data_IF_012444331971
#
_entry.id   IF_012444331971
#
_cell.length_a   1.000
_cell.length_b   1.000
_cell.length_c   1.000
_cell.angle_alpha   90.00
_cell.angle_beta   90.00
_cell.angle_gamma   90.00
#
_symmetry.space_group_name_H-M   'P 1'
#
loop_
_entity.id
_entity.type
_entity.pdbx_description
1 polymer ?
#
# COMPACT_ATOMS: atom_id res chain seq x y z
N UNK A 1 15.53 -3.65 -1.91
CA UNK A 1 14.41 -2.88 -2.04
C UNK A 1 14.37 -1.29 -1.15
N UNK A 2 14.26 -0.34 -2.00
CA UNK A 2 13.94 1.10 -1.37
C UNK A 2 12.89 1.32 -0.45
N UNK A 3 12.78 1.85 0.46
CA UNK A 3 11.60 2.20 1.43
C UNK A 3 11.94 3.72 1.39
N UNK A 4 10.92 4.42 0.36
CA UNK A 4 11.38 5.67 0.31
C UNK A 4 10.19 6.86 1.15
N UNK A 5 10.34 8.05 1.34
CA UNK A 5 9.30 8.80 2.29
C UNK A 5 10.22 10.40 2.27
N UNK A 6 8.84 11.45 2.14
CA UNK A 6 9.47 12.48 2.21
C UNK A 6 8.64 12.96 3.44
N UNK A 7 8.29 12.17 4.37
CA UNK A 7 8.02 12.27 5.69
C UNK A 7 7.16 13.55 5.60
N UNK A 8 5.94 13.45 5.33
CA UNK A 8 4.84 14.09 5.06
C UNK A 8 3.60 13.52 5.76
N UNK A 9 3.36 12.04 6.22
CA UNK A 9 2.49 11.42 6.90
C UNK A 9 3.28 10.65 8.12
N UNK A 10 4.14 10.68 8.63
CA UNK A 10 4.72 9.93 9.27
C UNK A 10 3.94 9.73 10.78
N UNK A 11 3.43 8.34 10.69
CA UNK A 11 2.83 7.43 11.39
C UNK A 11 1.12 8.61 12.05
N UNK A 12 0.87 9.00 13.27
CA UNK A 12 0.15 9.81 13.59
C UNK A 12 0.59 11.69 13.39
N UNK A 13 2.08 11.28 13.13
CA UNK A 13 2.88 12.89 13.74
C UNK A 13 2.40 13.72 12.24
N UNK A 14 2.00 13.11 11.12
CA UNK A 14 2.06 13.89 10.15
C UNK A 14 3.57 14.65 9.89
N UNK A 15 2.95 15.85 9.09
CA UNK A 15 4.24 16.37 7.98
C UNK A 15 5.14 16.77 8.99
N UNK A 16 5.99 15.81 9.27
CA UNK A 16 7.54 16.04 10.42
C UNK A 16 8.62 16.39 9.65
N UNK A 17 8.78 15.84 8.05
CA UNK A 17 10.10 16.00 7.42
C UNK A 17 10.70 15.31 7.28
N UNK A 18 11.56 14.59 6.17
CA UNK A 18 12.36 13.85 5.66
C UNK A 18 13.43 13.41 7.03
N UNK A 19 14.14 14.20 7.19
CA UNK A 19 14.78 13.74 8.31
C UNK A 19 14.01 12.90 9.69
N UNK A 20 13.63 13.63 10.11
CA UNK A 20 12.50 13.27 11.44
C UNK A 20 11.87 11.88 11.36
N UNK A 21 11.21 11.82 9.95
CA UNK A 21 10.92 10.23 9.28
C UNK A 21 12.04 9.36 9.14
N UNK A 22 12.81 9.36 9.38
CA UNK A 22 13.88 8.20 9.20
C UNK A 22 13.97 6.88 9.99
N UNK A 23 13.83 6.96 11.33
CA UNK A 23 13.63 6.33 12.51
C UNK A 23 12.49 5.43 12.37
N UNK A 24 11.51 5.87 11.02
CA UNK A 24 10.40 4.77 10.69
C UNK A 24 10.71 4.35 9.86
N UNK A 25 11.58 4.59 9.23
CA UNK A 25 11.71 4.40 7.53
C UNK A 25 13.12 3.28 7.47
N UNK A 26 13.88 3.50 8.87
CA UNK A 26 14.89 2.55 9.16
C UNK A 26 14.47 1.32 10.05
N UNK A 27 13.46 1.51 10.77
CA UNK A 27 12.72 0.79 11.62
C UNK A 27 11.93 -0.77 10.43
N UNK A 28 11.17 0.15 9.93
CA UNK A 28 10.53 -1.23 8.42
C UNK A 28 12.04 -1.34 7.72
N UNK A 29 12.82 -1.53 7.44
CA UNK A 29 13.75 -1.86 6.85
C UNK A 29 14.30 -3.19 7.75
N UNK A 30 14.72 -2.89 8.90
CA UNK A 30 14.73 -4.04 10.17
C UNK A 30 13.76 -4.90 10.08
N UNK A 31 12.07 -4.59 9.44
CA UNK A 31 11.28 -5.52 9.59
C UNK A 31 11.32 -6.70 8.26
N UNK A 32 11.47 -6.05 7.08
CA UNK A 32 11.39 -6.29 6.13
C UNK A 32 12.77 -7.38 5.96
N UNK A 33 13.99 -7.10 6.69
CA UNK A 33 15.23 -8.14 6.62
C UNK A 33 14.74 -9.46 7.43
N UNK A 34 14.18 -8.95 8.80
CA UNK A 34 13.68 -9.94 9.57
C UNK A 34 12.90 -10.83 9.35
N UNK A 35 11.83 -10.43 8.88
CA UNK A 35 9.95 -11.39 8.42
C UNK A 35 10.36 -11.98 7.36
N UNK A 36 11.00 -11.22 5.86
CA UNK A 36 11.10 -11.40 4.24
C UNK A 36 12.33 -11.98 4.11
N UNK A 37 13.88 -11.29 4.93
CA UNK A 37 15.24 -12.04 4.27
C UNK A 37 15.49 -10.74 3.22
N UNK A 38 14.61 -9.61 3.02
CA UNK A 38 14.84 -8.54 1.84
C UNK A 38 15.36 -7.58 2.20
N UNK A 39 16.66 -7.18 1.78
CA UNK A 39 17.55 -6.16 1.94
C UNK A 39 16.92 -5.01 2.09
N UNK A 40 16.85 -3.77 3.02
CA UNK A 40 16.36 -2.43 2.25
C UNK A 40 17.25 -1.56 2.79
N UNK A 41 17.14 -0.71 2.17
CA UNK A 41 17.77 1.11 2.17
C UNK A 41 16.47 2.25 2.40
N UNK A 42 16.59 2.82 3.51
CA UNK A 42 15.51 3.69 3.61
C UNK A 42 16.25 4.98 2.74
N UNK A 43 15.51 5.60 1.79
CA UNK A 43 15.88 6.97 1.44
C UNK A 43 14.75 7.57 1.46
N UNK A 44 15.02 9.27 2.22
CA UNK A 44 14.74 10.34 2.55
C UNK A 44 14.49 11.13 1.64
N UNK A 45 13.68 11.69 0.74
CA UNK A 45 14.14 12.33 -0.17
C UNK A 45 13.17 13.78 0.73
N UNK A 46 13.86 14.75 0.72
CA UNK A 46 13.65 16.28 0.98
C UNK A 46 12.70 17.06 -0.06
N UNK A 47 12.03 16.34 -0.53
CA UNK A 47 11.09 17.24 -1.94
C UNK A 47 9.31 17.05 -1.39
N UNK A 48 8.57 18.41 -1.95
CA UNK A 48 6.95 18.60 -1.71
C UNK A 48 6.63 18.25 -2.77
N UNK A 49 6.97 18.65 -3.59
CA UNK A 49 6.64 18.60 -5.07
C UNK A 49 6.62 16.98 -5.73
N UNK A 50 5.27 16.42 -5.99
CA UNK A 50 4.93 15.39 -6.30
C UNK A 50 5.95 14.72 -7.48
N UNK A 51 5.93 15.85 -8.46
CA UNK A 51 6.88 15.45 -9.97
C UNK A 51 8.29 15.36 -9.99
N UNK A 52 8.48 16.36 -8.86
CA UNK A 52 10.39 15.95 -8.72
C UNK A 52 10.44 14.52 -7.55
N UNK A 53 9.82 14.75 -6.78
CA UNK A 53 10.00 13.29 -5.75
C UNK A 53 9.67 11.80 -6.69
N UNK A 54 8.81 12.25 -7.73
CA UNK A 54 8.75 10.84 -8.73
C UNK A 54 9.98 11.05 -9.31
N UNK A 55 10.40 11.65 -10.03
CA UNK A 55 11.59 12.11 -10.62
C UNK A 55 13.16 11.37 -10.17
N UNK A 56 12.78 12.10 -8.90
CA UNK A 56 14.12 11.49 -8.05
C UNK A 56 13.89 9.88 -8.22
N UNK A 57 12.95 9.49 -7.57
CA UNK A 57 12.69 7.91 -6.81
C UNK A 57 12.59 7.45 -8.47
N UNK A 58 12.59 7.27 -9.10
CA UNK A 58 12.34 6.79 -10.64
C UNK A 58 13.70 6.97 -11.29
N UNK A 59 14.95 7.61 -10.93
CA UNK A 59 16.19 7.96 -11.29
C UNK A 59 16.91 6.45 -10.73
N UNK A 60 16.69 6.44 -9.44
CA UNK A 60 16.77 4.98 -8.31
C UNK A 60 16.55 3.72 -8.98
N UNK A 61 16.09 3.71 -10.19
CA UNK A 61 15.20 2.42 -10.10
C UNK A 61 16.37 1.19 -10.46
N UNK A 62 17.75 1.44 -11.29
CA UNK A 62 18.92 0.71 -11.84
C UNK A 62 18.83 0.00 -10.53
N UNK A 63 19.31 0.75 -9.06
CA UNK A 63 20.19 0.26 -7.68
C UNK A 63 19.04 -0.96 -7.39
N UNK A 64 17.54 -1.09 -7.39
CA UNK A 64 16.85 -1.49 -6.66
C UNK A 64 15.53 -2.70 -7.19
N UNK A 65 15.34 -3.90 -6.70
CA UNK A 65 14.64 -4.81 -7.62
C UNK A 65 12.87 -4.34 -7.50
N UNK A 66 12.37 -3.14 -6.07
CA UNK A 66 11.02 -2.87 -5.91
C UNK A 66 11.97 -1.41 -4.60
N UNK A 67 10.23 -0.70 -5.04
CA UNK A 67 9.76 0.72 -4.80
C UNK A 67 8.82 0.44 -3.37
N UNK A 68 8.96 1.11 -2.41
CA UNK A 68 7.97 0.97 -1.26
C UNK A 68 7.98 2.56 -1.14
N UNK A 69 6.95 3.52 -1.76
CA UNK A 69 6.63 4.18 -1.02
C UNK A 69 5.98 4.50 0.31
N UNK A 70 6.27 4.90 1.29
CA UNK A 70 6.27 4.82 2.63
C UNK A 70 5.71 6.74 3.41
N UNK A 71 4.49 6.73 4.01
CA UNK A 71 4.15 8.05 5.19
C UNK A 71 4.01 8.73 4.02
N UNK A 72 4.06 9.06 3.33
CA UNK A 72 3.39 10.05 1.97
C UNK A 72 2.13 10.67 2.21
N UNK A 73 1.76 11.58 2.52
CA UNK A 73 0.53 12.38 2.73
C UNK A 73 -1.00 12.02 1.55
N UNK A 74 -1.59 11.79 1.73
CA UNK A 74 -2.98 12.03 0.87
C UNK A 74 -3.42 13.08 0.43
N UNK A 75 -3.59 14.01 -1.07
CA UNK A 75 -4.17 12.70 -2.07
C UNK A 75 -2.65 12.21 -2.96
N UNK A 76 -1.45 12.85 -2.71
CA UNK A 76 -0.19 12.91 -3.54
C UNK A 76 0.13 11.46 -3.51
N UNK A 77 -0.06 10.71 -2.42
CA UNK A 77 0.75 9.64 -2.47
C UNK A 77 -0.31 8.53 -3.57
N UNK A 78 -1.29 8.33 -3.92
CA UNK A 78 -1.92 7.83 -4.81
C UNK A 78 -1.61 8.14 -6.52
N UNK A 79 -1.28 10.11 -6.53
CA UNK A 79 -0.69 9.98 -7.74
C UNK A 79 0.83 10.02 -8.05
N UNK A 80 1.59 9.92 -6.63
CA UNK A 80 3.00 9.02 -6.89
C UNK A 80 2.97 8.10 -7.37
N UNK A 81 2.26 7.14 -6.22
CA UNK A 81 2.03 5.40 -6.67
C UNK A 81 1.73 5.47 -8.37
N UNK A 82 0.97 5.73 -8.70
CA UNK A 82 0.46 5.37 -9.86
C UNK A 82 1.56 6.01 -10.91
N UNK A 83 2.09 7.21 -10.88
CA UNK A 83 3.39 7.61 -11.94
C UNK A 83 4.58 6.45 -11.55
N UNK A 84 4.94 6.12 -10.41
CA UNK A 84 5.89 5.39 -10.58
C UNK A 84 5.86 4.18 -11.53
N UNK A 85 4.21 3.35 -10.95
CA UNK A 85 4.21 2.26 -11.53
C UNK A 85 4.23 2.13 -13.54
N UNK A 86 3.34 3.34 -13.45
CA UNK A 86 3.35 3.94 -14.94
C UNK A 86 4.93 3.80 -15.79
N UNK A 87 6.32 4.53 -15.07
CA UNK A 87 7.11 4.73 -15.18
C UNK A 87 8.20 3.57 -15.16
N UNK A 88 8.06 3.02 -14.00
CA UNK A 88 9.12 1.42 -13.51
C UNK A 88 9.11 0.91 -14.09
N UNK A 89 10.04 -0.48 -14.55
CA UNK A 89 9.88 -1.69 -14.96
C UNK A 89 10.15 -2.14 -13.56
N UNK A 90 10.35 -2.04 -12.05
CA UNK A 90 10.41 -2.86 -11.03
C UNK A 90 9.15 -2.54 -10.26
N UNK A 91 8.75 -3.38 -9.06
CA UNK A 91 7.37 -3.57 -8.18
C UNK A 91 7.13 -2.27 -7.77
N UNK A 92 6.42 -1.53 -7.41
CA UNK A 92 6.26 -0.39 -6.80
C UNK A 92 4.97 -0.61 -5.94
N UNK A 93 4.82 -0.53 -4.48
CA UNK A 93 3.82 -1.05 -3.63
C UNK A 93 3.81 0.17 -2.71
N UNK A 94 2.63 0.45 -2.11
CA UNK A 94 2.81 1.68 -1.42
C UNK A 94 1.91 0.89 -0.41
N UNK A 95 2.49 0.26 0.99
CA UNK A 95 1.98 -0.17 2.17
C UNK A 95 0.96 0.69 3.15
N UNK A 96 0.76 1.51 3.20
CA UNK A 96 -0.28 2.05 4.01
C UNK A 96 -1.22 1.98 3.22
N UNK A 97 -0.99 2.01 1.55
CA UNK A 97 -2.24 1.45 1.18
C UNK A 97 -2.86 0.19 0.79
N UNK A 98 -1.98 -0.80 -0.16
CA UNK A 98 -2.14 -2.01 0.16
C UNK A 98 -1.56 -2.64 0.96
N UNK A 99 -1.23 -2.71 1.72
CA UNK A 99 -0.46 -3.58 3.37
C UNK A 99 -1.81 -3.46 3.76
N UNK A 100 -2.36 -2.28 4.42
CA UNK A 100 -3.33 -2.03 5.01
C UNK A 100 -4.74 -2.86 4.17
N UNK A 101 -4.74 -2.68 3.45
CA UNK A 101 -5.73 -3.61 2.37
C UNK A 101 -5.99 -4.47 2.92
N UNK A 102 -4.91 -5.77 2.85
CA UNK A 102 -4.45 -7.10 2.67
C UNK A 102 -4.69 -7.55 4.01
N UNK A 103 -4.28 -6.77 4.87
CA UNK A 103 -4.70 -7.59 6.05
C UNK A 103 -5.63 -7.28 6.87
N UNK A 104 -6.73 -6.24 6.58
CA UNK A 104 -8.11 -5.85 7.15
C UNK A 104 -8.43 -6.65 6.60
N UNK A 105 -8.64 -6.86 4.89
CA UNK A 105 -9.30 -7.96 4.53
C UNK A 105 -9.29 -9.49 5.06
N UNK A 106 -7.72 -9.98 4.99
CA UNK A 106 -7.74 -11.00 5.87
C UNK A 106 -8.27 -11.02 6.78
N UNK A 107 -8.49 -10.21 8.12
CA UNK A 107 -9.48 -10.24 9.19
C UNK A 107 -10.78 -10.31 9.10
N UNK A 108 -10.88 -9.49 8.32
CA UNK A 108 -12.58 -9.08 7.83
C UNK A 108 -12.96 -10.49 7.19
N UNK A 109 -12.79 -11.00 6.16
CA UNK A 109 -12.76 -12.41 6.15
C UNK A 109 -12.80 -13.80 7.04
N UNK A 110 -11.83 -13.82 8.08
CA UNK A 110 -11.95 -14.83 8.83
C UNK A 110 -12.64 -14.59 10.15
N UNK A 111 -13.08 -12.91 10.53
CA UNK A 111 -14.01 -12.67 11.17
C UNK A 111 -15.65 -13.13 10.70
N UNK A 112 -15.98 -13.22 9.47
CA UNK A 112 -16.98 -13.65 8.65
C UNK A 112 -17.17 -15.06 8.77
N UNK A 113 -15.95 -16.12 8.46
CA UNK A 113 -15.74 -17.39 8.56
C UNK A 113 -16.82 -17.51 10.10
N UNK A 114 -15.91 -17.11 11.23
CA UNK A 114 -16.63 -17.34 12.85
C UNK A 114 -17.82 -16.72 13.05
N UNK A 115 -18.57 -15.95 11.92
CA UNK A 115 -19.87 -16.22 12.86
C UNK A 115 -20.48 -16.50 11.35
N UNK A 116 -19.91 -17.18 10.38
CA UNK A 116 -20.87 -18.18 9.39
C UNK A 116 -21.84 -16.82 8.95
N UNK A 117 -20.89 -16.28 8.34
CA UNK A 117 -21.58 -15.24 6.92
C UNK A 117 -21.06 -14.81 6.24
N UNK A 118 -21.72 -14.75 4.73
CA UNK A 118 -20.46 -14.39 3.53
C UNK A 118 -20.72 -12.81 3.08
N UNK A 119 -19.46 -12.22 2.35
CA UNK A 119 -18.78 -11.12 2.65
C UNK A 119 -20.08 -10.37 1.60
N UNK A 120 -20.86 -11.05 0.72
CA UNK A 120 -21.85 -10.11 0.11
C UNK A 120 -22.75 -9.91 0.73
N UNK A 121 -23.21 -10.62 1.94
CA UNK A 121 -24.39 -10.17 2.44
C UNK A 121 -24.07 -9.47 3.95
N UNK A 122 -23.14 -9.21 3.92
CA UNK A 122 -22.45 -7.67 4.93
C UNK A 122 -23.09 -6.35 4.81
N UNK A 123 -23.21 -5.26 5.62
CA UNK A 123 -23.16 -3.94 5.53
C UNK A 123 -22.05 -3.64 6.49
N UNK A 124 -21.18 -2.92 5.43
CA UNK A 124 -20.00 -2.38 5.95
C UNK A 124 -19.94 -1.18 6.28
N UNK A 125 -19.87 -0.34 7.40
CA UNK A 125 -19.54 0.96 7.94
C UNK A 125 -17.83 1.49 8.24
N UNK A 126 -17.57 2.02 7.45
CA UNK A 126 -15.86 2.67 7.24
C UNK A 126 -16.17 4.09 8.35
N UNK A 127 -15.23 4.51 8.97
CA UNK A 127 -15.19 6.00 9.53
C UNK A 127 -13.50 6.19 9.46
N UNK A 128 -13.50 7.25 8.55
CA UNK A 128 -12.12 8.19 7.90
C UNK A 128 -12.41 7.89 6.42
N UNK A 129 -11.78 8.52 5.67
CA UNK A 129 -11.35 8.63 3.78
C UNK A 129 -10.36 8.57 3.53
N UNK A 130 -9.20 8.40 4.56
CA UNK A 130 -7.72 8.51 4.05
C UNK A 130 -7.29 7.06 3.16
N UNK A 131 -5.65 7.41 2.50
CA UNK A 131 -5.64 6.40 1.66
C UNK A 131 -5.77 4.97 2.20
N UNK A 132 -5.45 4.79 3.28
CA UNK A 132 -5.83 2.73 4.03
C UNK A 132 -7.30 2.71 3.91
N UNK A 133 -7.93 3.30 4.18
CA UNK A 133 -9.11 3.41 4.52
C UNK A 133 -10.10 3.13 2.83
N UNK A 134 -9.66 3.86 1.61
CA UNK A 134 -10.35 3.59 0.59
C UNK A 134 -9.90 2.44 -0.30
N UNK A 135 -8.45 2.27 -0.01
CA UNK A 135 -7.48 1.06 -0.33
C UNK A 135 -8.69 -0.32 0.08
N UNK A 136 -8.29 -0.68 1.15
CA UNK A 136 -9.32 -1.41 1.89
C UNK A 136 -10.81 -1.96 1.49
N UNK A 137 -11.51 -0.53 1.50
CA UNK A 137 -12.70 -0.45 0.38
C UNK A 137 -12.87 -0.77 -0.71
N UNK A 138 -11.58 -0.62 -1.57
CA UNK A 138 -11.86 -1.05 -3.13
C UNK A 138 -11.31 -2.62 -3.24
N UNK A 139 -10.51 -3.21 -2.21
CA UNK A 139 -10.01 -4.47 -2.26
C UNK A 139 -11.45 -5.38 -1.90
N UNK A 140 -12.25 -5.00 -0.87
CA UNK A 140 -12.98 -5.62 0.00
C UNK A 140 -14.24 -5.91 -1.30
N UNK A 141 -14.49 -4.94 -1.91
CA UNK A 141 -15.49 -4.31 -3.38
C UNK A 141 -15.26 -5.60 -4.05
N UNK A 142 -13.46 -5.72 -4.75
CA UNK A 142 -13.26 -6.32 -5.46
C UNK A 142 -13.50 -7.91 -5.48
N UNK A 143 -13.71 -8.36 -4.04
CA UNK A 143 -13.96 -9.67 -3.36
C UNK A 143 -15.26 -10.06 -3.04
N UNK A 144 -15.92 -9.04 -3.97
CA UNK A 144 -17.39 -9.58 -3.51
C UNK A 144 -18.29 -8.86 -2.76
N UNK A 145 -17.86 -7.65 -1.50
CA UNK A 145 -18.31 -7.34 -0.64
C UNK A 145 -19.85 -6.45 -1.77
N UNK A 146 -20.73 -6.17 -1.34
CA UNK A 146 -22.38 -5.39 -2.29
C UNK A 146 -21.40 -3.54 -1.77
N UNK A 147 -21.49 -3.33 -2.80
CA UNK A 147 -21.27 -1.84 -2.81
C UNK A 147 -22.09 -0.76 -2.41
N UNK A 148 -22.71 -1.25 -1.35
CA UNK A 148 -23.60 -0.36 -0.01
C UNK A 148 -23.04 0.01 1.04
N UNK A 149 -21.95 0.38 0.93
CA UNK A 149 -20.93 1.25 1.67
C UNK A 149 -21.83 2.48 2.23
N UNK A 150 -21.91 2.66 3.70
CA UNK A 150 -21.78 3.85 4.41
C UNK A 150 -20.94 4.77 4.51
N UNK A 151 -20.35 6.10 3.81
CA UNK A 151 -18.88 6.66 4.70
C UNK A 151 -19.47 7.40 5.97
N UNK A 152 -19.22 6.90 7.04
CA UNK A 152 -19.63 8.44 7.89
C UNK A 152 -18.70 8.75 8.42
N UNK A 153 -18.28 9.58 7.78
CA UNK A 153 -17.09 11.11 8.00
C UNK A 153 -17.75 11.39 9.64
N UNK A 154 -16.49 11.37 10.80
CA UNK A 154 -17.12 12.18 12.07
C UNK A 154 -17.54 14.12 11.75
N UNK A 155 -16.90 14.06 10.64
CA UNK A 155 -17.27 15.53 9.96
C UNK A 155 -17.62 15.25 8.68
N UNK A 156 -18.70 16.05 8.21
CA UNK A 156 -18.89 15.89 7.08
C UNK A 156 -18.79 14.89 5.81
N UNK A 157 -19.94 14.30 5.07
CA UNK A 157 -20.20 13.30 4.04
C UNK A 157 -19.72 13.95 2.46
N UNK A 158 -18.91 13.11 2.31
CA UNK A 158 -18.06 13.37 0.93
C UNK A 158 -19.04 11.70 -0.01
N UNK A 159 -19.62 12.10 -0.55
CA UNK A 159 -19.94 10.94 -1.48
C UNK A 159 -19.08 10.49 -2.53
N UNK A 160 -17.87 10.19 -2.71
CA UNK A 160 -16.84 9.37 -3.55
C UNK A 160 -17.66 8.52 -4.06
N UNK A 161 -17.84 8.79 -5.75
CA UNK A 161 -17.82 7.43 -6.69
C UNK A 161 -16.86 6.55 -6.55
N UNK A 162 -17.05 5.62 -6.15
CA UNK A 162 -16.50 3.91 -6.84
C UNK A 162 -15.17 4.38 -7.89
N UNK A 163 -14.10 4.82 -7.56
CA UNK A 163 -12.85 4.44 -8.62
C UNK A 163 -13.06 3.05 -9.44
N UNK A 164 -12.77 3.73 -10.90
CA UNK A 164 -13.34 2.66 -11.89
C UNK A 164 -12.33 1.12 -11.76
N UNK A 165 -12.90 -0.25 -11.92
CA UNK A 165 -12.53 -1.75 -12.11
C UNK A 165 -11.25 -1.40 -13.46
N UNK A 166 -11.00 -0.40 -13.44
CA UNK A 166 -9.81 -0.68 -14.15
C UNK A 166 -8.32 -0.21 -13.47
N UNK A 167 -8.13 -0.15 -12.33
CA UNK A 167 -6.65 0.27 -11.28
C UNK A 167 -6.11 -1.51 -10.52
N UNK A 168 -6.83 -2.26 -11.14
CA UNK A 168 -6.67 -3.53 -10.36
C UNK A 168 -6.39 -4.79 -11.51
N UNK A 169 -5.50 -4.50 -12.82
CA UNK A 169 -4.86 -5.25 -13.99
C UNK A 169 -3.35 -5.19 -13.37
N UNK A 170 -2.85 -6.06 -13.59
CA UNK A 170 -1.49 -6.42 -14.00
C UNK A 170 -1.24 -6.48 -14.98
N UNK A 171 -0.06 -5.24 -15.43
CA UNK A 171 0.44 -5.56 -16.82
C UNK A 171 1.42 -6.73 -17.12
N UNK A 172 1.73 -7.86 -16.08
CA UNK A 172 1.93 -9.01 -16.21
C UNK A 172 1.36 -9.77 -15.22
N UNK A 173 1.06 -11.18 -15.42
CA UNK A 173 1.11 -12.45 -14.45
C UNK A 173 2.39 -12.80 -13.43
N UNK A 174 2.52 -12.39 -12.16
CA UNK A 174 3.48 -12.40 -11.37
C UNK A 174 3.56 -13.70 -11.27
N UNK A 175 4.87 -14.98 -12.29
CA UNK A 175 5.15 -15.97 -12.43
C UNK A 175 6.01 -16.29 -11.19
N UNK A 176 5.54 -16.51 -9.94
CA UNK A 176 6.27 -17.62 -8.89
C UNK A 176 6.60 -18.46 -9.22
N UNK A 177 8.01 -18.57 -9.78
CA UNK A 177 8.69 -19.88 -9.85
C UNK A 177 8.89 -20.48 -8.95
N UNK A 178 7.94 -21.62 -7.81
CA UNK A 178 8.39 -22.24 -6.97
C UNK A 178 9.70 -23.31 -7.25
N UNK A 179 10.53 -23.26 -7.19
CA UNK A 179 12.05 -24.08 -7.21
C UNK A 179 11.94 -24.65 -6.10
N UNK A 180 10.82 -25.46 -5.69
CA UNK A 180 11.21 -25.99 -4.62
C UNK A 180 11.29 -28.13 -4.97
N UNK A 181 12.74 -27.95 -5.55
CA UNK A 181 13.00 -28.90 -5.27
C UNK A 181 13.81 -29.59 -4.07
N UNK A 182 13.33 -30.38 -3.40
CA UNK A 182 13.83 -30.97 -2.33
C UNK A 182 14.74 -31.98 -2.67
N UNK A 183 15.81 -32.06 -2.24
CA UNK A 183 16.67 -33.46 -2.47
C UNK A 183 16.49 -35.02 -1.36
N UNK A 184 16.04 -35.38 -2.62
CA UNK A 184 15.87 -36.96 -1.88
C UNK A 184 16.96 -37.71 -1.04
N UNK A 185 16.69 -37.67 -0.24
CA UNK A 185 16.82 -38.58 1.17
C UNK A 185 17.03 -40.22 0.48
N UNK A 186 18.47 -40.38 -0.42
CA UNK A 186 18.82 -42.07 -0.45
C UNK A 186 19.93 -42.24 1.10
#
# INVERSE_FOLDING_TARGET
MAVVSNGTAVLGLGNIGALAGKPVMEGKGVLFKKFAGIDVFDIEVDELDPDKFINVVAALEPTFGGINPEDIKAPECFYIEQQLRERMNIPVFHDDQHGTAIISTAAILNGLRVVEKNLSDVRMVVSGAGAAAIACMNLLVALGMQSTTSWSAIRKALSIKTVSRTWWKPKRPMRWKTTANAPSMT
#
